data_IF_814431246767
#
_entry.id   IF_814431246767
#
_cell.length_a   1.000
_cell.length_b   1.000
_cell.length_c   1.000
_cell.angle_alpha   90.00
_cell.angle_beta   90.00
_cell.angle_gamma   90.00
#
_symmetry.space_group_name_H-M   'P 1'
#
loop_
_entity.id
_entity.type
_entity.pdbx_description
1 polymer ?
#
# COMPACT_ATOMS: atom_id res chain seq x y z
N UNK A 1 60.91 13.46 41.15
CA UNK A 1 60.33 14.35 40.26
C UNK A 1 59.74 13.33 39.51
N UNK A 2 58.53 13.05 39.54
CA UNK A 2 57.27 11.87 39.35
C UNK A 2 56.38 11.58 38.25
N UNK A 3 56.86 11.21 37.26
CA UNK A 3 55.58 10.17 36.44
C UNK A 3 54.44 10.95 35.35
N UNK A 4 55.07 10.69 33.93
CA UNK A 4 54.59 11.01 32.63
C UNK A 4 52.90 10.72 32.94
N UNK A 5 51.58 11.55 33.18
CA UNK A 5 50.59 11.01 32.84
C UNK A 5 50.21 11.16 31.65
N UNK A 6 50.54 9.76 30.87
CA UNK A 6 49.53 9.54 29.55
C UNK A 6 48.51 9.02 29.77
N UNK A 7 47.34 10.27 28.93
CA UNK A 7 45.90 9.93 29.28
C UNK A 7 45.76 9.09 27.76
N UNK A 8 45.39 8.37 28.37
CA UNK A 8 44.91 6.93 27.11
C UNK A 8 42.87 7.55 26.30
N UNK A 9 43.21 8.32 25.34
CA UNK A 9 41.54 8.79 24.47
C UNK A 9 41.61 7.43 24.31
N UNK A 10 40.41 6.26 25.05
CA UNK A 10 39.54 4.87 24.56
C UNK A 10 38.96 6.00 23.25
N UNK A 11 39.75 5.23 22.12
CA UNK A 11 38.98 5.95 20.67
C UNK A 11 37.60 4.83 21.00
N UNK A 12 36.61 5.54 20.95
CA UNK A 12 35.19 4.61 20.63
C UNK A 12 35.01 5.08 18.89
N UNK A 13 35.39 3.93 18.83
CA UNK A 13 34.75 3.97 17.53
C UNK A 13 33.09 4.14 16.97
N UNK A 14 32.54 5.20 16.01
CA UNK A 14 30.80 5.02 16.06
C UNK A 14 31.06 3.76 15.15
N UNK A 15 30.43 2.79 15.65
CA UNK A 15 30.10 1.76 14.28
C UNK A 15 28.13 1.63 13.67
N UNK A 16 28.50 2.43 12.54
CA UNK A 16 27.33 3.26 11.72
C UNK A 16 26.78 1.67 11.29
N UNK A 17 25.78 1.02 12.13
CA UNK A 17 24.97 -0.18 11.84
C UNK A 17 23.88 -0.06 10.52
N UNK A 18 23.91 -0.16 9.49
CA UNK A 18 23.62 -0.29 8.19
C UNK A 18 22.07 -0.81 8.49
N UNK A 19 21.14 -0.30 8.97
CA UNK A 19 19.37 -0.99 9.40
C UNK A 19 18.71 -1.04 8.01
N UNK A 20 19.25 -2.54 7.39
CA UNK A 20 18.95 -2.86 6.52
C UNK A 20 16.98 -3.37 6.76
N UNK A 21 16.33 -1.76 6.63
CA UNK A 21 15.10 -1.85 6.24
C UNK A 21 14.50 -2.75 5.19
N UNK A 22 14.03 -4.45 5.30
CA UNK A 22 13.38 -5.41 4.58
C UNK A 22 11.77 -4.87 4.38
N UNK A 23 11.53 -4.07 3.11
CA UNK A 23 9.89 -3.30 2.79
C UNK A 23 9.61 -4.47 2.54
N UNK A 24 9.02 -5.49 2.87
CA UNK A 24 8.10 -6.33 2.10
C UNK A 24 6.55 -5.58 1.89
N UNK A 25 6.75 -5.23 0.74
CA UNK A 25 5.60 -4.64 0.00
C UNK A 25 4.59 -6.05 -0.75
N UNK A 26 4.17 -6.59 0.40
CA UNK A 26 3.18 -7.39 -0.04
C UNK A 26 1.83 -7.09 -1.06
N UNK A 27 1.94 -7.09 -2.26
CA UNK A 27 1.62 -6.92 -3.06
C UNK A 27 0.13 -6.87 -2.39
N UNK A 28 -0.86 -5.59 -2.50
CA UNK A 28 -2.27 -5.83 -2.02
C UNK A 28 -3.29 -6.97 -3.24
N UNK A 29 -3.72 -8.32 -2.57
CA UNK A 29 -4.60 -8.80 -3.69
C UNK A 29 -5.80 -8.31 -4.01
N UNK A 30 -5.56 -7.90 -5.29
CA UNK A 30 -6.78 -7.33 -6.09
C UNK A 30 -7.68 -8.37 -7.00
N UNK A 31 -9.26 -7.85 -6.44
CA UNK A 31 -10.14 -8.86 -7.37
C UNK A 31 -11.09 -8.19 -8.27
N UNK A 32 -11.46 -8.61 -9.53
CA UNK A 32 -12.37 -8.06 -10.39
C UNK A 32 -13.78 -8.84 -9.57
N UNK A 33 -14.76 -8.13 -9.16
CA UNK A 33 -15.99 -8.92 -9.22
C UNK A 33 -17.48 -8.17 -9.71
N UNK A 34 -18.77 -8.74 -9.26
CA UNK A 34 -19.78 -8.16 -9.88
C UNK A 34 -20.23 -6.96 -9.02
N UNK A 35 -20.55 -5.65 -9.62
CA UNK A 35 -20.58 -4.24 -8.39
C UNK A 35 -21.69 -4.39 -8.14
N UNK A 36 -22.50 -5.57 -8.05
CA UNK A 36 -24.05 -5.91 -7.15
C UNK A 36 -23.14 -6.61 -6.12
N UNK A 37 -22.37 -7.06 -5.86
CA UNK A 37 -21.72 -8.07 -4.90
C UNK A 37 -20.10 -7.53 -3.98
N UNK A 38 -20.12 -6.46 -4.09
CA UNK A 38 -19.41 -5.59 -3.60
C UNK A 38 -19.92 -5.20 -2.04
N UNK A 39 -21.14 -5.34 -1.50
CA UNK A 39 -21.39 -5.30 -0.31
C UNK A 39 -21.29 -6.65 0.41
N UNK A 40 -21.15 -7.78 0.10
CA UNK A 40 -20.64 -9.00 0.85
C UNK A 40 -18.90 -9.19 0.83
N UNK A 41 -18.70 -8.15 0.26
CA UNK A 41 -17.29 -8.57 0.31
C UNK A 41 -16.33 -7.20 1.12
N UNK A 42 -17.34 -6.31 1.24
CA UNK A 42 -16.73 -5.06 2.06
C UNK A 42 -17.04 -5.84 3.87
N UNK A 43 -17.61 -6.79 3.97
CA UNK A 43 -18.61 -7.32 5.19
C UNK A 43 -16.52 -8.33 5.31
N UNK A 44 -16.23 -8.78 4.54
CA UNK A 44 -14.82 -9.60 4.79
C UNK A 44 -13.59 -8.72 4.56
N UNK A 45 -13.80 -7.55 4.69
CA UNK A 45 -12.58 -6.26 5.18
C UNK A 45 -12.14 -5.79 3.72
N UNK A 46 -12.52 -6.11 2.33
CA UNK A 46 -12.41 -5.67 0.69
C UNK A 46 -12.71 -4.20 1.03
N UNK A 47 -12.15 -3.49 -0.18
CA UNK A 47 -12.39 -2.21 -0.45
C UNK A 47 -12.89 -2.28 -2.42
N UNK A 48 -13.52 -1.15 -2.00
CA UNK A 48 -13.49 -0.83 -3.41
C UNK A 48 -12.72 -0.28 -4.35
N UNK A 49 -11.65 -0.37 -5.08
CA UNK A 49 -10.88 0.42 -6.06
C UNK A 49 -11.28 1.67 -6.76
N UNK A 50 -11.78 2.73 -6.07
CA UNK A 50 -12.59 3.74 -6.80
C UNK A 50 -11.42 4.35 -7.94
N UNK A 51 -10.69 4.96 -7.52
CA UNK A 51 -8.84 5.05 -8.13
C UNK A 51 -8.89 4.13 -9.56
N UNK A 52 -8.89 2.86 -9.40
CA UNK A 52 -9.03 2.28 -10.62
C UNK A 52 -9.62 2.28 -11.70
N UNK A 53 -11.13 1.90 -10.80
CA UNK A 53 -12.35 2.49 -11.41
C UNK A 53 -12.54 3.78 -12.18
N UNK A 54 -12.12 4.74 -10.91
CA UNK A 54 -11.91 6.42 -11.98
C UNK A 54 -11.10 6.36 -13.57
N UNK A 55 -9.80 5.38 -12.88
CA UNK A 55 -8.60 5.64 -13.83
C UNK A 55 -9.09 4.88 -15.40
N UNK A 56 -10.20 3.57 -14.94
CA UNK A 56 -10.24 2.36 -16.73
C UNK A 56 -11.84 2.98 -16.72
N UNK A 57 -12.74 3.71 -16.49
CA UNK A 57 -13.93 4.81 -16.99
C UNK A 57 -13.81 6.17 -17.22
N UNK A 58 -12.85 6.91 -16.74
CA UNK A 58 -12.40 8.12 -17.36
C UNK A 58 -13.16 9.22 -15.92
N UNK A 59 -12.99 8.52 -14.88
CA UNK A 59 -13.89 9.10 -13.93
C UNK A 59 -15.38 9.23 -13.29
N UNK A 60 -15.63 9.89 -12.75
CA UNK A 60 -16.89 9.56 -11.84
C UNK A 60 -18.34 9.79 -13.01
N UNK A 61 -18.38 10.24 -14.18
CA UNK A 61 -19.12 10.32 -15.39
C UNK A 61 -19.14 9.02 -15.93
N UNK A 62 -17.86 8.62 -16.07
CA UNK A 62 -17.38 7.39 -17.17
C UNK A 62 -18.27 6.46 -16.21
N UNK A 63 -17.58 6.77 -14.86
CA UNK A 63 -18.03 5.22 -14.33
C UNK A 63 -19.74 5.65 -14.27
N UNK A 64 -20.62 6.01 -14.16
CA UNK A 64 -21.82 6.65 -14.30
C UNK A 64 -22.43 5.74 -15.74
N UNK A 65 -21.67 5.94 -16.37
CA UNK A 65 -21.87 5.75 -17.94
C UNK A 65 -21.65 4.24 -18.51
N UNK A 66 -20.93 3.79 -17.07
CA UNK A 66 -20.88 2.29 -17.45
C UNK A 66 -21.96 1.55 -17.08
N UNK A 67 -21.91 1.79 -15.89
CA UNK A 67 -23.44 1.21 -14.88
C UNK A 67 -24.90 1.43 -16.00
N UNK A 68 -24.98 3.10 -16.27
CA UNK A 68 -26.23 2.98 -17.18
C UNK A 68 -25.86 1.70 -18.25
N UNK A 69 -24.83 1.47 -19.30
CA UNK A 69 -24.70 0.59 -20.27
C UNK A 69 -24.83 -1.10 -19.81
N UNK A 70 -23.85 -1.40 -18.87
CA UNK A 70 -23.63 -2.85 -17.98
C UNK A 70 -24.60 -3.60 -17.32
N UNK A 71 -25.40 -2.70 -16.46
CA UNK A 71 -26.32 -2.57 -15.40
C UNK A 71 -25.90 -3.85 -14.33
N UNK A 72 -26.67 -4.77 -14.05
CA UNK A 72 -26.46 -5.65 -12.86
C UNK A 72 -24.46 -6.98 -13.38
N UNK A 73 -24.54 -6.66 -14.74
CA UNK A 73 -22.93 -7.11 -15.21
C UNK A 73 -22.24 -6.60 -14.82
N UNK A 74 -22.54 -5.31 -14.35
CA UNK A 74 -21.03 -4.35 -14.49
C UNK A 74 -20.25 -4.92 -13.13
N UNK A 75 -18.79 -5.41 -13.63
CA UNK A 75 -17.73 -5.06 -12.80
C UNK A 75 -16.86 -4.55 -12.09
N UNK A 76 -16.35 -4.73 -10.90
CA UNK A 76 -15.53 -3.60 -9.92
C UNK A 76 -14.28 -4.37 -9.35
N UNK A 77 -13.27 -3.51 -9.35
CA UNK A 77 -12.61 -3.26 -8.79
C UNK A 77 -12.51 -3.61 -7.23
N UNK A 78 -12.07 -4.75 -6.80
CA UNK A 78 -11.57 -4.60 -4.67
C UNK A 78 -10.21 -4.97 -4.50
N UNK A 79 -9.78 -4.42 -3.45
CA UNK A 79 -8.46 -4.97 -2.89
C UNK A 79 -8.61 -5.20 -0.86
#
# INVERSE_FOLDING_TARGET
MNSSLNFYVRHWCEHVVEEKVERLISPRVQREVECSAVYQFNTQGWRLDVERMRHEHGGDDGIALYYKRQGPKASCYIF
#
